data_IF_744093333915
#
_entry.id   IF_744093333915
#
_cell.length_a   1.000
_cell.length_b   1.000
_cell.length_c   1.000
_cell.angle_alpha   90.00
_cell.angle_beta   90.00
_cell.angle_gamma   90.00
#
_symmetry.space_group_name_H-M   'P 1'
#
loop_
_entity.id
_entity.type
_entity.pdbx_description
1 polymer ?
#
# COMPACT_ATOMS: atom_id res chain seq x y z
N UNK A 1 5.72 2.32 12.01
CA UNK A 1 6.70 1.88 10.77
C UNK A 1 8.19 2.84 11.49
N UNK A 2 9.61 2.55 11.57
CA UNK A 2 10.57 3.55 11.61
C UNK A 2 10.62 4.93 10.98
N UNK A 3 10.51 5.88 11.16
CA UNK A 3 10.80 7.58 10.99
C UNK A 3 11.94 7.30 9.44
N UNK A 4 13.28 6.47 9.79
CA UNK A 4 14.30 6.87 9.04
C UNK A 4 13.73 5.95 7.55
N UNK A 5 12.77 4.59 7.60
CA UNK A 5 12.45 4.19 6.33
C UNK A 5 10.98 4.98 5.66
N UNK A 6 10.43 5.97 6.53
CA UNK A 6 9.17 6.45 5.71
C UNK A 6 10.54 7.75 5.37
N UNK A 7 11.44 8.29 5.64
CA UNK A 7 12.30 9.27 5.31
C UNK A 7 12.85 8.92 3.83
N UNK A 8 13.25 7.66 3.51
CA UNK A 8 14.03 6.88 2.59
C UNK A 8 12.82 6.28 1.35
N UNK A 9 11.88 6.20 2.05
CA UNK A 9 10.92 6.26 0.62
C UNK A 9 10.24 7.42 0.08
N UNK A 10 10.38 8.34 0.85
CA UNK A 10 9.82 9.39 0.29
C UNK A 10 11.00 10.07 -0.51
N UNK A 11 12.13 10.11 0.12
CA UNK A 11 13.30 10.36 -0.88
C UNK A 11 13.66 9.63 -2.13
N UNK A 12 13.17 8.07 -2.26
CA UNK A 12 13.56 7.55 -3.14
C UNK A 12 12.27 7.73 -4.46
N UNK A 13 11.11 8.01 -3.82
CA UNK A 13 10.22 8.44 -4.54
C UNK A 13 10.53 9.69 -5.04
N UNK A 14 10.68 10.93 -4.56
CA UNK A 14 11.17 12.33 -4.93
C UNK A 14 12.42 12.31 -6.11
N UNK A 15 13.48 11.36 -5.48
CA UNK A 15 14.36 11.48 -6.46
C UNK A 15 14.05 10.85 -8.41
N UNK A 16 13.26 9.79 -8.23
CA UNK A 16 12.40 8.83 -9.11
C UNK A 16 11.83 9.64 -9.95
N UNK A 17 11.13 10.71 -9.46
CA UNK A 17 10.06 11.81 -10.09
C UNK A 17 11.04 12.50 -10.72
N UNK A 18 12.11 13.42 -9.86
CA UNK A 18 12.66 14.24 -10.49
C UNK A 18 13.31 13.97 -11.69
N UNK A 19 13.71 12.89 -11.85
CA UNK A 19 14.96 11.91 -12.68
C UNK A 19 14.01 11.72 -14.63
N UNK A 20 13.05 11.99 -14.10
CA UNK A 20 12.14 11.06 -15.44
C UNK A 20 11.32 10.08 -15.25
N UNK A 21 11.35 9.68 -14.33
CA UNK A 21 10.68 8.05 -13.97
C UNK A 21 9.25 8.07 -14.02
N UNK A 22 9.03 7.28 -14.79
CA UNK A 22 7.37 6.71 -14.63
C UNK A 22 7.13 5.68 -13.87
N UNK A 23 5.56 5.83 -13.18
CA UNK A 23 4.95 5.32 -12.62
C UNK A 23 4.18 4.30 -13.09
N UNK A 24 4.73 3.00 -13.04
CA UNK A 24 3.51 2.12 -13.86
C UNK A 24 3.73 1.09 -12.55
N UNK A 25 1.94 0.41 -12.62
CA UNK A 25 1.91 -0.81 -11.98
C UNK A 25 1.33 -1.80 -12.80
N UNK A 26 1.73 -3.27 -11.81
CA UNK A 26 1.88 -4.24 -12.72
C UNK A 26 0.95 -5.53 -11.64
N UNK A 27 0.15 -6.56 -12.97
CA UNK A 27 -0.67 -6.68 -11.71
C UNK A 27 -0.49 -8.58 -12.67
N UNK A 28 -0.46 -9.26 -11.62
CA UNK A 28 -0.22 -10.78 -11.77
C UNK A 28 -0.94 -11.94 -10.68
N UNK A 29 -0.38 -13.11 -11.08
CA UNK A 29 -0.85 -14.13 -9.82
C UNK A 29 0.38 -15.04 -9.87
N UNK A 30 0.85 -15.01 -8.64
CA UNK A 30 2.03 -15.66 -8.02
C UNK A 30 0.94 -17.20 -7.92
N UNK A 31 2.13 -17.59 -6.93
CA UNK A 31 1.70 -19.42 -6.85
C UNK A 31 0.37 -19.42 -6.23
N UNK A 32 -0.53 -20.48 -6.24
CA UNK A 32 -1.58 -20.99 -5.66
C UNK A 32 -2.84 -19.99 -5.70
N UNK A 33 -2.24 -19.02 -6.86
CA UNK A 33 -3.30 -18.01 -7.39
C UNK A 33 -3.64 -17.12 -6.29
N UNK A 34 -2.55 -16.82 -5.76
CA UNK A 34 -2.60 -15.06 -5.18
C UNK A 34 -2.44 -13.86 -5.65
N UNK A 35 -2.91 -12.89 -6.03
CA UNK A 35 -3.23 -11.76 -6.55
C UNK A 35 -2.38 -10.99 -5.90
N UNK A 36 -1.44 -10.59 -6.78
CA UNK A 36 -0.44 -9.91 -6.21
C UNK A 36 -0.29 -8.16 -7.28
N UNK A 37 -0.48 -7.10 -6.68
CA UNK A 37 -0.44 -5.67 -7.57
C UNK A 37 1.21 -5.64 -6.79
N UNK A 38 1.81 -4.50 -8.26
CA UNK A 38 3.10 -4.36 -7.83
C UNK A 38 3.18 -2.92 -8.51
N UNK A 39 3.34 -1.94 -7.40
CA UNK A 39 3.77 -0.28 -7.74
C UNK A 39 5.13 0.08 -8.23
N UNK A 40 5.44 0.27 -9.36
CA UNK A 40 6.91 0.60 -9.85
C UNK A 40 7.19 2.42 -10.04
N UNK A 41 8.04 2.79 -9.95
CA UNK A 41 8.38 3.99 -10.87
C UNK A 41 9.84 3.48 -11.43
N UNK A 42 10.24 3.76 -12.39
CA UNK A 42 11.29 3.45 -13.08
C UNK A 42 11.14 4.90 -14.63
N UNK A 43 12.77 4.76 -15.42
CA UNK A 43 13.24 5.38 -16.45
C UNK A 43 12.92 4.08 -17.46
N UNK A 44 12.83 2.94 -17.20
CA UNK A 44 13.23 1.81 -18.38
C UNK A 44 12.04 0.87 -17.99
N UNK A 45 10.68 0.98 -18.89
CA UNK A 45 9.53 -0.13 -18.17
C UNK A 45 10.02 -0.49 -18.97
N UNK A 46 10.60 -1.11 -19.91
CA UNK A 46 11.16 -2.36 -20.55
C UNK A 46 12.13 -3.37 -20.18
N UNK A 47 12.81 -2.81 -19.69
CA UNK A 47 13.62 -3.58 -17.97
C UNK A 47 12.55 -3.75 -17.53
N UNK A 48 11.94 -3.25 -16.51
CA UNK A 48 11.37 -3.57 -15.66
C UNK A 48 10.28 -4.45 -15.51
N UNK A 49 9.23 -4.39 -16.73
CA UNK A 49 8.36 -5.72 -17.50
C UNK A 49 9.18 -6.91 -17.34
N UNK A 50 10.38 -6.73 -17.79
CA UNK A 50 10.90 -8.46 -18.26
C UNK A 50 11.40 -8.94 -16.71
N UNK A 51 11.95 -7.75 -16.11
CA UNK A 51 11.92 -8.24 -14.64
C UNK A 51 11.13 -8.95 -13.52
N UNK A 52 10.40 -7.88 -13.77
CA UNK A 52 8.54 -8.15 -13.30
C UNK A 52 8.07 -9.66 -13.61
N UNK A 53 8.50 -9.43 -15.08
CA UNK A 53 7.84 -10.80 -15.33
C UNK A 53 8.66 -12.69 -15.41
N UNK A 54 9.86 -12.05 -15.27
CA UNK A 54 11.08 -13.48 -14.95
C UNK A 54 10.75 -13.77 -13.26
N UNK A 55 10.26 -12.53 -12.35
CA UNK A 55 10.17 -13.03 -10.96
C UNK A 55 8.80 -14.02 -10.83
N UNK A 56 8.11 -13.41 -11.17
CA UNK A 56 6.38 -14.47 -11.50
C UNK A 56 7.20 -15.56 -11.76
N UNK A 57 7.21 -16.00 -12.92
CA UNK A 57 7.94 -16.85 -13.62
C UNK A 57 8.35 -17.67 -13.20
N UNK A 58 9.43 -17.74 -12.61
CA UNK A 58 10.18 -18.07 -11.76
C UNK A 58 9.74 -18.79 -10.15
N UNK A 59 8.92 -18.42 -9.71
CA UNK A 59 8.16 -18.95 -8.10
C UNK A 59 7.15 -19.13 -8.94
N UNK A 60 6.49 -19.54 -10.21
CA UNK A 60 4.79 -20.52 -10.33
C UNK A 60 4.13 -19.46 -10.66
N UNK A 61 4.52 -18.24 -11.03
CA UNK A 61 3.11 -17.35 -11.07
C UNK A 61 3.18 -16.69 -12.72
N UNK A 62 2.50 -15.84 -13.17
CA UNK A 62 2.28 -15.20 -13.87
C UNK A 62 1.34 -14.05 -14.29
N UNK A 63 2.68 -12.83 -15.09
CA UNK A 63 2.45 -11.97 -14.97
C UNK A 63 0.75 -11.76 -16.08
N UNK A 64 -0.16 -10.99 -15.62
CA UNK A 64 -1.51 -10.23 -16.29
C UNK A 64 -0.95 -9.81 -17.08
N UNK A 65 -2.50 -8.78 -17.68
CA UNK A 65 -2.89 -7.89 -18.06
C UNK A 65 -2.77 -6.75 -17.19
N UNK A 66 -2.21 -5.38 -17.57
CA UNK A 66 -3.16 -3.79 -16.65
C UNK A 66 -4.25 -3.96 -16.51
N UNK A 67 -4.52 -3.64 -15.06
CA UNK A 67 -6.09 -3.83 -15.26
C UNK A 67 -6.79 -5.29 -14.84
N UNK A 68 -6.07 -6.34 -14.87
CA UNK A 68 -6.63 -7.44 -14.67
C UNK A 68 -7.02 -7.76 -12.98
N UNK A 69 -6.29 -6.99 -12.01
CA UNK A 69 -6.52 -7.29 -10.57
C UNK A 69 -7.78 -6.18 -10.07
N UNK A 70 -7.91 -4.42 -10.83
CA UNK A 70 -8.63 -3.69 -10.65
C UNK A 70 -9.73 -4.19 -9.81
N UNK A 71 -10.54 -5.04 -10.22
CA UNK A 71 -11.82 -5.42 -9.17
C UNK A 71 -11.47 -5.99 -7.84
N UNK A 72 -10.05 -6.75 -7.73
CA UNK A 72 -9.68 -7.26 -6.67
C UNK A 72 -9.42 -6.31 -5.22
N UNK A 73 -8.99 -4.96 -5.83
CA UNK A 73 -8.44 -4.41 -5.05
C UNK A 73 -9.18 -3.02 -4.92
N UNK A 74 -9.41 -2.38 -3.53
CA UNK A 74 -9.92 -1.04 -3.56
C UNK A 74 -8.88 -0.19 -3.27
N UNK A 75 -8.52 0.92 -3.68
CA UNK A 75 -7.29 1.99 -3.30
C UNK A 75 -8.16 2.61 -1.98
N UNK A 76 -7.68 2.83 -0.75
CA UNK A 76 -7.63 3.38 0.26
C UNK A 76 -6.38 4.49 1.11
N UNK A 77 -6.75 5.21 1.07
CA UNK A 77 -5.97 6.60 1.59
C UNK A 77 -5.27 6.08 3.30
N UNK A 78 -4.51 6.17 3.81
CA UNK A 78 -4.29 5.48 5.01
C UNK A 78 -3.32 6.86 5.48
N UNK A 79 -3.66 6.84 6.74
CA UNK A 79 -3.18 8.07 7.78
C UNK A 79 -2.97 7.48 8.70
N UNK A 80 -1.27 7.69 9.61
CA UNK A 80 -1.23 7.63 10.55
C UNK A 80 -1.23 8.79 11.64
N UNK A 81 -1.66 9.08 12.88
CA UNK A 81 -2.04 10.21 13.47
C UNK A 81 -1.46 9.96 14.39
N UNK A 82 -0.73 10.77 15.60
CA UNK A 82 -0.28 10.57 16.82
C UNK A 82 -2.06 10.71 17.92
N UNK A 83 -1.81 10.06 18.48
CA UNK A 83 -3.44 9.49 19.11
C UNK A 83 -3.11 10.67 20.69
N UNK A 84 -4.22 11.74 20.95
CA UNK A 84 -4.44 12.83 21.57
C UNK A 84 -4.95 11.95 23.11
N UNK A 85 -4.34 12.30 24.48
CA UNK A 85 -4.99 12.39 25.56
C UNK A 85 -6.71 13.01 25.50
N UNK A 86 -7.52 11.56 26.22
CA UNK A 86 -8.37 11.84 26.26
C UNK A 86 -9.12 11.85 25.01
N UNK A 87 -8.99 11.62 23.54
CA UNK A 87 -10.27 11.22 22.83
C UNK A 87 -10.84 10.50 22.66
N UNK A 88 -11.64 10.42 22.54
CA UNK A 88 -13.38 9.72 22.03
C UNK A 88 -12.69 9.33 20.77
N UNK A 89 -12.74 8.37 20.31
CA UNK A 89 -12.55 7.14 19.09
C UNK A 89 -13.49 7.30 18.23
N UNK A 90 -15.04 6.86 19.15
CA UNK A 90 -16.26 6.50 18.26
C UNK A 90 -16.74 8.34 18.02
N UNK A 91 -16.57 8.91 18.83
CA UNK A 91 -16.59 10.35 18.63
C UNK A 91 -16.15 11.10 17.23
N UNK A 92 -14.62 10.84 16.71
CA UNK A 92 -13.84 10.96 15.98
C UNK A 92 -14.19 10.55 15.06
N UNK A 93 -14.59 8.89 14.91
CA UNK A 93 -15.08 8.26 13.50
C UNK A 93 -16.29 8.84 12.97
N UNK A 94 -17.22 9.04 14.15
CA UNK A 94 -18.48 9.69 13.69
C UNK A 94 -18.68 11.29 12.77
N UNK A 95 -17.43 11.96 13.14
CA UNK A 95 -17.19 13.10 12.37
C UNK A 95 -16.21 12.75 11.32
N UNK A 96 -15.43 12.03 11.31
CA UNK A 96 -14.69 11.62 9.81
C UNK A 96 -15.18 10.77 8.92
N UNK A 97 -16.48 10.29 9.16
CA UNK A 97 -17.75 9.63 8.62
C UNK A 97 -17.74 10.49 6.82
N UNK A 98 -18.11 11.64 7.59
CA UNK A 98 -18.63 13.05 6.76
C UNK A 98 -17.61 13.47 5.78
N UNK A 99 -16.47 12.74 5.97
CA UNK A 99 -15.06 13.26 4.99
C UNK A 99 -14.87 12.09 4.25
N UNK A 100 -15.27 10.91 4.27
CA UNK A 100 -14.64 9.98 3.46
C UNK A 100 -13.97 8.64 4.20
N UNK A 101 -14.24 8.76 5.85
CA UNK A 101 -13.28 7.97 6.26
C UNK A 101 -13.84 6.53 6.96
N UNK A 102 -13.57 5.14 6.32
CA UNK A 102 -14.36 4.16 6.16
C UNK A 102 -14.05 3.28 7.63
N UNK A 103 -12.96 3.03 8.11
CA UNK A 103 -12.31 2.44 9.07
C UNK A 103 -11.40 3.11 9.86
N UNK A 104 -11.51 3.31 11.79
CA UNK A 104 -10.36 3.34 12.28
C UNK A 104 -9.87 3.06 13.07
N UNK A 105 -8.55 2.46 14.00
CA UNK A 105 -8.25 1.70 14.45
C UNK A 105 -6.79 2.40 15.50
N UNK A 106 -6.91 1.92 16.53
CA UNK A 106 -6.00 2.86 17.75
C UNK A 106 -5.12 1.86 18.07
N UNK A 107 -3.66 1.86 17.56
CA UNK A 107 -2.66 1.05 18.45
C UNK A 107 -2.11 1.81 19.98
N UNK A 108 -2.49 1.49 20.84
CA UNK A 108 -2.20 1.91 22.13
C UNK A 108 -0.61 1.74 22.61
N UNK A 109 0.33 0.61 22.24
CA UNK A 109 1.23 0.73 22.42
C UNK A 109 2.03 1.73 21.84
N UNK A 110 1.62 2.09 20.22
CA UNK A 110 2.39 2.96 19.61
C UNK A 110 2.16 4.61 19.61
N UNK A 111 1.20 4.49 20.45
CA UNK A 111 0.01 5.73 20.73
C UNK A 111 -0.69 6.13 19.26
N UNK A 112 -0.99 5.65 18.54
CA UNK A 112 -1.03 5.97 17.64
C UNK A 112 -2.52 5.56 17.00
N UNK A 113 -3.52 6.56 15.71
CA UNK A 113 -4.36 6.06 15.50
C UNK A 113 -4.08 6.49 14.23
N UNK A 114 -4.68 4.99 13.56
CA UNK A 114 -4.44 4.71 11.78
C UNK A 114 -6.08 5.26 11.11
N UNK A 115 -6.15 5.57 10.08
CA UNK A 115 -7.34 6.12 9.94
C UNK A 115 -7.28 5.27 8.04
N UNK A 116 -8.46 4.76 7.42
CA UNK A 116 -8.29 4.24 6.50
C UNK A 116 -9.55 4.80 5.52
N UNK A 117 -9.57 5.56 4.48
CA UNK A 117 -10.82 6.05 3.72
C UNK A 117 -10.55 6.37 2.67
N UNK A 118 -11.58 6.90 1.39
CA UNK A 118 -12.03 6.60 0.20
C UNK A 118 -10.62 7.80 -0.05
N UNK A 119 -9.85 6.88 -1.51
CA UNK A 119 -8.41 7.35 -2.11
C UNK A 119 -9.49 8.90 -2.45
N UNK A 120 -10.33 9.35 -3.32
CA UNK A 120 -10.74 10.17 -3.63
C UNK A 120 -11.24 11.39 -2.85
N UNK A 121 -10.83 11.01 -1.17
CA UNK A 121 -11.13 12.04 -0.29
C UNK A 121 -9.84 12.19 0.15
N UNK A 122 -8.67 11.95 0.21
CA UNK A 122 -7.69 12.07 1.12
C UNK A 122 -7.66 13.66 1.44
N UNK A 123 -7.55 14.28 0.48
CA UNK A 123 -7.47 15.93 0.68
C UNK A 123 -8.36 16.69 1.75
N UNK A 124 -9.46 16.10 1.98
CA UNK A 124 -10.28 16.24 2.95
C UNK A 124 -10.43 15.81 4.30
N UNK A 125 -9.72 14.60 4.06
CA UNK A 125 -9.39 14.03 5.58
C UNK A 125 -8.01 14.73 5.70
N UNK A 126 -7.01 14.77 5.11
CA UNK A 126 -5.90 15.81 5.74
C UNK A 126 -6.13 17.01 6.18
N UNK A 127 -7.07 17.79 5.49
CA UNK A 127 -7.31 19.00 5.79
C UNK A 127 -7.91 18.84 7.21
N UNK A 128 -8.82 18.03 7.76
CA UNK A 128 -10.03 18.01 8.78
C UNK A 128 -8.39 17.43 10.13
N UNK A 129 -7.59 16.66 9.57
CA UNK A 129 -6.65 15.81 10.56
C UNK A 129 -5.78 17.29 10.91
N UNK A 130 -5.52 18.14 10.34
CA UNK A 130 -4.43 19.47 10.27
C UNK A 130 -5.11 20.70 10.94
N UNK A 131 -6.65 20.62 10.56
CA UNK A 131 -7.25 21.49 11.14
C UNK A 131 -7.56 21.79 12.64
N UNK A 132 -8.10 20.17 13.07
CA UNK A 132 -8.15 19.90 14.42
C UNK A 132 -6.72 19.70 15.13
N UNK A 133 -5.46 20.14 14.64
CA UNK A 133 -4.48 19.86 15.48
C UNK A 133 -3.86 18.47 15.78
N UNK A 134 -4.38 17.70 14.86
CA UNK A 134 -3.63 15.81 14.79
C UNK A 134 -2.19 15.94 14.06
N UNK A 135 -1.18 15.71 14.66
CA UNK A 135 -0.33 15.45 14.10
C UNK A 135 0.22 13.84 13.14
N UNK A 136 -0.31 14.57 11.89
CA UNK A 136 -0.20 13.46 10.63
C UNK A 136 1.48 13.02 11.33
N UNK A 137 1.44 11.53 11.23
CA UNK A 137 3.20 10.78 11.03
C UNK A 137 3.27 10.23 9.97
N UNK A 138 2.25 9.59 8.92
CA UNK A 138 2.32 9.45 7.43
C UNK A 138 1.06 9.44 7.05
N UNK A 139 1.13 9.96 5.71
CA UNK A 139 -0.31 9.08 4.83
C UNK A 139 0.35 8.25 3.56
N UNK A 140 -0.12 7.04 3.45
CA UNK A 140 0.16 6.25 2.16
C UNK A 140 -0.95 5.66 1.62
N UNK A 141 -0.87 5.54 0.41
CA UNK A 141 -2.41 4.87 -0.45
C UNK A 141 -1.98 3.63 -0.13
N UNK A 142 -2.66 2.68 -0.08
CA UNK A 142 -2.81 1.39 -0.03
C UNK A 142 -3.74 1.45 -0.83
N UNK A 143 -3.29 -0.20 -1.38
CA UNK A 143 -5.19 -1.08 -2.41
C UNK A 143 -5.29 -2.74 -1.18
N UNK A 144 -6.55 -2.43 -1.14
CA UNK A 144 -6.89 -3.32 0.16
C UNK A 144 -8.01 -4.07 -0.79
N UNK A 145 -7.65 -5.48 -0.27
CA UNK A 145 -8.18 -6.56 -1.13
C UNK A 145 -9.63 -6.83 -0.51
N UNK A 146 -11.01 -6.81 -1.53
CA UNK A 146 -12.08 -7.27 -1.48
C UNK A 146 -12.32 -8.24 -0.69
N UNK A 147 -11.45 -9.31 -1.23
CA UNK A 147 -11.75 -10.39 -0.81
C UNK A 147 -10.52 -11.16 -0.23
N UNK A 148 -10.32 -11.89 0.78
CA UNK A 148 -8.74 -12.44 1.17
C UNK A 148 -8.68 -13.76 0.96
N UNK A 149 -7.72 -14.40 0.60
CA UNK A 149 -7.65 -15.84 0.07
C UNK A 149 -6.53 -16.10 1.63
N UNK A 150 -6.49 -17.55 2.09
CA UNK A 150 -5.93 -18.24 3.46
C UNK A 150 -5.16 -19.56 2.25
N UNK A 151 -4.09 -19.52 2.88
CA UNK A 151 -2.86 -20.32 2.36
C UNK A 151 -2.63 -21.29 3.06
N UNK A 152 -2.03 -22.38 3.07
CA UNK A 152 -1.11 -23.14 4.08
C UNK A 152 0.23 -22.71 4.42
N UNK A 153 1.05 -22.47 5.40
CA UNK A 153 2.13 -22.36 5.84
C UNK A 153 2.74 -22.65 4.83
N UNK A 154 3.11 -23.66 4.18
CA UNK A 154 3.89 -23.94 2.92
C UNK A 154 3.69 -23.15 1.89
N UNK A 155 2.62 -23.30 1.32
CA UNK A 155 1.87 -22.47 0.60
C UNK A 155 2.19 -20.73 0.60
N UNK A 156 1.82 -20.08 1.57
CA UNK A 156 2.50 -18.97 2.01
C UNK A 156 4.16 -18.73 2.19
N UNK A 157 5.02 -19.60 2.29
CA UNK A 157 6.26 -19.77 2.49
C UNK A 157 6.54 -19.04 0.53
N UNK A 158 6.13 -20.22 -0.20
CA UNK A 158 6.26 -19.77 -1.94
C UNK A 158 5.73 -18.32 -2.28
N UNK A 159 4.82 -17.78 -1.92
CA UNK A 159 4.47 -16.46 -1.90
C UNK A 159 5.25 -15.22 -1.80
N UNK A 160 5.68 -15.78 -0.89
CA UNK A 160 6.45 -14.59 0.92
C UNK A 160 7.96 -15.03 -0.69
N UNK A 161 8.26 -15.64 -0.79
CA UNK A 161 9.59 -15.98 -1.61
C UNK A 161 9.44 -15.04 -2.89
N UNK A 162 8.39 -15.26 -3.77
CA UNK A 162 8.27 -13.99 -4.95
C UNK A 162 8.38 -12.83 -4.24
N UNK A 163 7.25 -12.73 -3.31
CA UNK A 163 7.42 -11.00 -2.83
C UNK A 163 8.43 -10.50 -2.24
N UNK A 164 9.12 -11.32 -1.79
CA UNK A 164 10.69 -10.77 -1.32
C UNK A 164 11.55 -10.62 -2.44
N UNK A 165 11.52 -11.47 -3.48
CA UNK A 165 12.05 -11.23 -5.02
C UNK A 165 11.83 -9.58 -5.58
N UNK A 166 10.38 -9.52 -5.83
CA UNK A 166 9.87 -8.45 -6.28
C UNK A 166 10.66 -7.13 -5.35
N UNK A 167 10.31 -7.14 -3.77
CA UNK A 167 10.44 -6.23 -3.09
C UNK A 167 12.07 -5.65 -3.33
N UNK A 168 13.38 -6.33 -3.60
CA UNK A 168 14.31 -6.61 -4.01
C UNK A 168 14.76 -5.84 -5.31
N UNK A 169 14.07 -5.95 -6.15
CA UNK A 169 14.08 -4.78 -7.05
C UNK A 169 14.20 -3.42 -6.81
N UNK A 170 14.92 -2.40 -7.58
CA UNK A 170 14.99 -0.88 -7.46
C UNK A 170 13.97 -0.68 -7.94
N UNK A 171 13.18 -0.66 -8.55
CA UNK A 171 12.56 -0.07 -9.48
C UNK A 171 11.10 -0.51 -8.85
N UNK A 172 10.43 -1.30 -7.77
CA UNK A 172 9.63 -1.83 -7.34
C UNK A 172 9.11 -0.74 -5.45
N UNK A 173 8.26 0.00 -5.76
CA UNK A 173 7.81 0.94 -4.72
C UNK A 173 6.82 0.27 -3.68
N UNK A 174 5.87 -0.66 -3.70
CA UNK A 174 5.10 -1.48 -3.06
C UNK A 174 4.53 -2.46 -3.94
N UNK A 175 4.25 -3.21 -2.87
CA UNK A 175 3.79 -4.54 -3.24
C UNK A 175 2.21 -5.05 -2.55
N UNK A 176 1.00 -5.27 -3.15
CA UNK A 176 0.10 -5.50 -2.27
C UNK A 176 -0.38 -6.66 -2.76
N UNK A 177 -1.38 -8.01 -2.01
CA UNK A 177 -1.40 -9.11 -2.39
C UNK A 177 -2.99 -9.27 -1.37
N UNK A 178 -3.85 -10.10 -1.82
CA UNK A 178 -5.10 -10.75 -1.30
C UNK A 178 -4.46 -11.57 -0.07
N UNK A 179 -3.51 -11.72 0.38
CA UNK A 179 -3.37 -12.97 1.35
C UNK A 179 -4.03 -12.35 2.83
N UNK A 180 -4.89 -13.00 3.05
CA UNK A 180 -5.66 -12.78 4.54
C UNK A 180 -4.86 -14.10 5.24
#
# INVERSE_FOLDING_TARGET
MPKDNIERAIKKATDKSSEGYKEICYEGYGPHGVAIFVETATDNNMRTVANIRSYFTKHGGNLGTQGCLQFLFDRKACFTVSAKDGIDLDELELELIDFGVEELGHDEEEGTIVIYGDFNQYSQMQKYLEDNGFEIQSCEFVRIPNDTKTLSDEEMESVQKLIDRIEEDEDVQNVFTNLG
#
